data_IF_357486370221
#
_entry.id   IF_357486370221
#
_cell.length_a   1.000
_cell.length_b   1.000
_cell.length_c   1.000
_cell.angle_alpha   90.00
_cell.angle_beta   90.00
_cell.angle_gamma   90.00
#
_symmetry.space_group_name_H-M   'P 1'
#
loop_
_entity.id
_entity.type
_entity.pdbx_description
1 polymer ?
#
# COMPACT_ATOMS: atom_id res chain seq x y z
N UNK A 1 2.82 2.99 -4.98
CA UNK A 1 2.80 4.04 -4.06
C UNK A 1 3.65 4.24 -2.36
N UNK A 2 3.42 3.23 -1.85
CA UNK A 2 5.03 2.98 -1.31
C UNK A 2 6.18 3.23 -1.28
N UNK A 3 7.05 3.01 -2.10
CA UNK A 3 7.98 2.91 -3.15
C UNK A 3 8.83 4.50 -2.81
N UNK A 4 8.06 5.40 -2.91
CA UNK A 4 8.32 7.25 -3.05
C UNK A 4 8.30 7.49 -1.72
N UNK A 5 7.43 6.98 -0.81
CA UNK A 5 7.20 7.45 0.42
C UNK A 5 6.43 8.85 0.23
N UNK A 6 5.00 8.42 -0.30
CA UNK A 6 4.51 10.05 -0.81
C UNK A 6 3.07 9.88 -1.06
N UNK A 7 2.27 10.76 -0.66
CA UNK A 7 0.90 10.09 -0.75
C UNK A 7 -0.10 11.74 -0.67
N UNK A 8 -0.72 11.52 -1.58
CA UNK A 8 -1.43 13.00 -1.59
C UNK A 8 -3.14 12.72 -0.93
N UNK A 9 -3.67 13.74 -0.45
CA UNK A 9 -4.89 13.48 -0.02
C UNK A 9 -6.36 13.33 -1.09
N UNK A 10 -7.44 12.80 -1.13
CA UNK A 10 -8.61 12.73 -1.78
C UNK A 10 -8.67 13.88 -2.20
N UNK A 11 -8.66 14.72 -2.89
CA UNK A 11 -9.51 16.26 -3.55
C UNK A 11 -8.14 17.29 -3.46
N UNK A 12 -7.17 16.97 -3.10
CA UNK A 12 -5.89 17.61 -2.88
C UNK A 12 -4.81 17.38 -4.44
N UNK A 13 -4.31 18.39 -4.49
CA UNK A 13 -3.22 18.46 -5.97
C UNK A 13 -2.09 18.38 -5.06
N UNK A 14 -1.98 18.64 -3.25
CA UNK A 14 -0.04 18.55 -2.64
C UNK A 14 0.12 17.54 -2.62
N UNK A 15 1.33 16.89 -2.77
CA UNK A 15 2.27 15.80 -2.65
C UNK A 15 2.59 16.02 -1.20
N UNK A 16 2.91 14.84 -0.41
CA UNK A 16 3.21 15.23 1.19
C UNK A 16 4.54 13.62 1.23
N UNK A 17 5.23 13.96 1.69
CA UNK A 17 6.72 13.06 2.22
C UNK A 17 5.80 12.27 3.43
N UNK A 18 6.00 11.14 3.17
CA UNK A 18 5.67 9.92 4.73
C UNK A 18 6.60 9.50 5.04
N UNK A 19 6.58 9.51 6.36
CA UNK A 19 8.55 9.20 7.20
C UNK A 19 7.81 8.67 8.33
N UNK A 20 7.36 7.01 8.16
CA UNK A 20 6.83 6.59 9.24
C UNK A 20 7.41 4.77 8.73
N UNK A 21 6.87 3.69 9.42
CA UNK A 21 7.09 2.59 9.21
C UNK A 21 6.00 2.00 8.84
N UNK A 22 5.68 1.27 8.21
CA UNK A 22 4.50 0.38 7.50
C UNK A 22 4.59 -1.21 8.35
N UNK A 23 3.97 -1.29 9.40
CA UNK A 23 3.67 -2.79 9.58
C UNK A 23 2.55 -3.38 9.59
N UNK A 24 1.86 -4.36 8.25
CA UNK A 24 0.81 -4.63 8.31
C UNK A 24 1.17 -6.78 8.38
N UNK A 25 -0.45 -6.71 9.39
CA UNK A 25 -0.24 -8.05 9.66
C UNK A 25 -1.82 -8.92 8.91
N UNK A 26 -1.84 -9.57 8.57
CA UNK A 26 -3.45 -10.49 8.26
C UNK A 26 -3.76 -11.34 8.11
N UNK A 27 -4.64 -12.53 8.94
CA UNK A 27 -4.93 -13.58 8.79
C UNK A 27 -5.37 -14.47 7.80
N UNK A 28 -5.32 -13.72 6.56
CA UNK A 28 -5.32 -14.98 5.45
C UNK A 28 -4.26 -14.99 4.76
N UNK A 29 -4.35 -15.68 4.08
CA UNK A 29 -3.05 -16.22 3.12
C UNK A 29 -2.95 -15.57 1.97
N UNK A 30 -1.97 -14.26 2.16
CA UNK A 30 -1.73 -13.32 0.97
C UNK A 30 -1.31 -13.92 -0.36
N UNK A 31 -0.52 -15.12 -0.55
CA UNK A 31 -0.09 -16.14 -1.80
C UNK A 31 -1.34 -16.36 -2.19
N UNK A 32 -1.92 -16.64 -1.60
CA UNK A 32 -3.58 -16.82 -1.94
C UNK A 32 -4.20 -15.72 -2.72
N UNK A 33 -4.12 -14.93 -1.86
CA UNK A 33 -5.07 -13.73 -2.44
C UNK A 33 -4.49 -12.51 -3.49
N UNK A 34 -3.17 -13.26 -4.00
CA UNK A 34 -2.31 -12.56 -5.09
C UNK A 34 -2.43 -13.34 -6.61
N UNK A 35 -2.64 -14.76 -6.26
CA UNK A 35 -3.08 -15.81 -6.96
C UNK A 35 -4.52 -15.47 -7.56
N UNK A 36 -5.52 -15.20 -6.53
CA UNK A 36 -6.67 -14.58 -6.96
C UNK A 36 -6.55 -13.63 -7.37
N UNK A 37 -6.46 -12.84 -8.10
CA UNK A 37 -5.85 -11.20 -8.13
C UNK A 37 -6.63 -10.77 -7.33
N UNK A 38 -6.90 -10.95 -5.96
CA UNK A 38 -7.75 -10.10 -5.14
C UNK A 38 -6.50 -8.86 -4.53
N UNK A 39 -5.14 -9.08 -4.22
CA UNK A 39 -4.34 -8.21 -3.44
C UNK A 39 -3.25 -8.22 -5.08
N UNK A 40 -2.39 -7.19 -4.61
CA UNK A 40 -1.33 -6.54 -5.75
C UNK A 40 -0.14 -7.23 -4.74
N UNK A 41 0.31 -7.85 -5.75
CA UNK A 41 2.48 -8.21 -5.81
C UNK A 41 2.94 -7.49 -5.04
N UNK A 42 2.50 -5.96 -6.20
CA UNK A 42 3.60 -4.93 -6.12
C UNK A 42 3.35 -4.23 -5.02
N UNK A 43 2.85 -4.44 -3.94
CA UNK A 43 2.66 -3.47 -2.57
C UNK A 43 3.89 -2.87 -2.12
#
# INVERSE_FOLDING_TARGET
>A
VLQEREFVRIGSNATRKFRGRVLASTNRDLRRMVADGRFREDL
#
